data_IF_807628217977
#
_entry.id   IF_807628217977
#
_cell.length_a   1.000
_cell.length_b   1.000
_cell.length_c   1.000
_cell.angle_alpha   90.00
_cell.angle_beta   90.00
_cell.angle_gamma   90.00
#
_symmetry.space_group_name_H-M   'P 1'
#
loop_
_entity.id
_entity.type
_entity.pdbx_description
1 polymer ?
#
# COMPACT_ATOMS: atom_id res chain seq x y z
N UNK A 1 13.65 13.18 -7.78
CA UNK A 1 15.22 12.47 -7.49
C UNK A 1 15.39 12.13 -5.98
N UNK A 2 16.02 11.41 -5.58
CA UNK A 2 16.16 11.05 -4.17
C UNK A 2 18.55 11.17 -3.68
N UNK A 3 19.04 11.92 -3.25
CA UNK A 3 20.00 11.97 -3.12
C UNK A 3 20.63 11.87 -2.08
N UNK A 4 21.47 10.60 -1.73
CA UNK A 4 22.20 9.93 -0.43
C UNK A 4 23.85 10.07 -0.43
N UNK A 5 24.21 10.14 1.19
CA UNK A 5 26.06 10.24 1.36
C UNK A 5 26.18 8.92 1.36
N UNK A 6 26.56 8.08 0.52
CA UNK A 6 27.34 6.44 1.20
C UNK A 6 28.63 6.72 0.73
N UNK A 7 29.34 6.41 2.48
CA UNK A 7 31.26 6.46 2.30
C UNK A 7 31.49 8.01 1.63
N UNK A 8 30.78 8.91 1.59
CA UNK A 8 31.24 10.50 1.29
C UNK A 8 31.20 10.65 -0.09
N UNK A 9 30.54 9.49 -0.87
CA UNK A 9 30.05 9.76 -2.29
C UNK A 9 28.68 9.86 -2.68
N UNK A 10 28.10 10.97 -3.26
CA UNK A 10 26.77 11.27 -3.48
C UNK A 10 26.40 10.27 -4.15
N UNK A 11 25.00 9.93 -4.03
CA UNK A 11 24.40 8.74 -4.81
C UNK A 11 22.62 9.63 -5.16
N UNK A 12 23.09 9.18 -6.25
CA UNK A 12 21.83 10.12 -6.75
C UNK A 12 20.80 8.87 -7.57
N UNK A 13 19.78 8.59 -7.17
CA UNK A 13 18.11 7.78 -7.39
C UNK A 13 17.37 8.77 -8.06
N UNK A 14 17.60 8.16 -9.72
CA UNK A 14 16.13 8.88 -10.35
C UNK A 14 15.19 7.81 -10.77
N UNK A 15 13.84 8.66 -10.75
CA UNK A 15 12.42 7.55 -10.79
C UNK A 15 12.39 6.36 -12.06
N UNK A 16 13.64 7.06 -13.28
CA UNK A 16 14.03 5.91 -14.13
C UNK A 16 15.00 5.12 -13.62
N UNK A 17 15.72 4.92 -12.92
CA UNK A 17 16.81 3.65 -12.56
C UNK A 17 16.48 3.38 -11.40
N UNK A 18 15.20 3.68 -10.58
CA UNK A 18 14.50 3.16 -9.66
C UNK A 18 13.31 2.24 -10.30
N UNK A 19 12.92 2.51 -11.63
CA UNK A 19 11.48 2.10 -12.04
C UNK A 19 12.60 0.20 -13.34
N UNK A 20 13.37 1.02 -13.74
CA UNK A 20 14.29 -0.19 -14.50
C UNK A 20 15.02 -0.93 -13.22
N UNK A 21 15.12 -1.06 -12.51
CA UNK A 21 15.95 -1.80 -11.53
C UNK A 21 14.87 -3.03 -10.87
N UNK A 22 13.61 -2.31 -10.86
CA UNK A 22 12.52 -3.32 -10.20
C UNK A 22 11.50 -3.64 -11.19
N UNK A 23 11.91 -3.26 -12.74
CA UNK A 23 10.65 -3.43 -13.49
C UNK A 23 9.54 -3.14 -13.36
N UNK A 24 9.47 -2.04 -12.90
CA UNK A 24 7.99 -1.48 -12.86
C UNK A 24 7.45 -0.98 -13.62
N UNK A 25 5.69 -0.78 -13.70
CA UNK A 25 5.02 -0.61 -15.05
C UNK A 25 5.40 1.27 -14.59
N UNK A 26 5.46 1.56 -15.72
CA UNK A 26 5.80 3.34 -15.85
C UNK A 26 4.86 4.10 -16.88
N UNK A 27 3.41 3.20 -17.25
CA UNK A 27 2.30 3.81 -17.79
C UNK A 27 1.17 3.56 -16.82
N UNK A 28 0.43 4.24 -16.90
CA UNK A 28 -1.02 4.44 -16.55
C UNK A 28 -1.00 5.46 -15.78
N UNK A 29 -2.20 5.61 -14.43
CA UNK A 29 -2.34 6.79 -13.46
C UNK A 29 -1.51 6.86 -12.58
N UNK A 30 -1.39 8.47 -12.95
CA UNK A 30 -0.09 9.35 -11.54
C UNK A 30 -1.25 9.61 -10.55
N UNK A 31 -2.49 10.18 -10.63
CA UNK A 31 -3.08 10.93 -9.85
C UNK A 31 -4.67 9.55 -9.67
N UNK A 32 -4.72 8.93 -8.56
CA UNK A 32 -5.88 8.47 -7.96
C UNK A 32 -7.42 9.34 -8.23
N UNK A 33 -7.15 10.67 -8.41
CA UNK A 33 -8.42 11.55 -8.45
C UNK A 33 -9.06 11.02 -10.12
N UNK A 34 -7.78 10.59 -10.82
CA UNK A 34 -8.79 10.27 -12.45
C UNK A 34 -9.24 8.89 -12.34
N UNK A 35 -9.55 8.52 -11.34
CA UNK A 35 -9.62 6.60 -11.47
C UNK A 35 -11.30 7.14 -12.17
N UNK A 36 -11.65 5.89 -13.16
CA UNK A 36 -13.14 6.02 -14.12
C UNK A 36 -14.30 6.19 -13.08
N UNK A 37 -15.19 7.59 -13.11
CA UNK A 37 -16.26 7.67 -11.65
C UNK A 37 -17.32 6.72 -11.74
N UNK A 38 -17.53 5.63 -13.31
CA UNK A 38 -18.39 4.46 -13.63
C UNK A 38 -17.55 3.68 -12.34
N UNK A 39 -16.37 3.36 -12.27
CA UNK A 39 -15.38 2.37 -11.64
C UNK A 39 -15.67 2.54 -10.59
N UNK A 40 -15.46 4.06 -9.84
CA UNK A 40 -16.01 4.04 -8.41
C UNK A 40 -17.27 4.20 -8.06
N UNK A 41 -18.36 4.32 -8.63
CA UNK A 41 -19.52 4.12 -8.60
C UNK A 41 -19.89 2.80 -8.25
N UNK A 42 -19.59 2.15 -9.51
CA UNK A 42 -19.21 0.21 -9.06
C UNK A 42 -18.76 -0.35 -7.73
N UNK A 43 -17.42 0.49 -7.81
CA UNK A 43 -16.73 0.10 -6.46
C UNK A 43 -17.55 0.48 -4.97
N UNK A 44 -18.30 1.37 -5.21
CA UNK A 44 -18.94 1.67 -3.93
C UNK A 44 -20.17 0.93 -3.48
N UNK A 45 -20.65 0.10 -4.28
CA UNK A 45 -21.58 -1.50 -3.82
C UNK A 45 -20.91 -2.06 -3.88
N UNK A 46 -19.87 -2.75 -4.74
CA UNK A 46 -18.85 -3.80 -4.72
C UNK A 46 -18.16 -3.86 -3.37
N UNK A 47 -17.61 -2.81 -3.03
CA UNK A 47 -17.08 -3.26 -1.84
C UNK A 47 -17.93 -3.23 -0.49
N UNK A 48 -19.30 -2.62 -0.32
CA UNK A 48 -19.98 -2.55 0.88
C UNK A 48 -20.72 -4.35 1.10
N UNK A 49 -20.48 -4.10 2.30
CA UNK A 49 -21.09 -5.56 3.13
C UNK A 49 -22.84 -5.58 2.68
N UNK A 50 -23.66 -3.99 2.72
CA UNK A 50 -25.01 -3.96 2.76
C UNK A 50 -25.42 -4.22 1.03
N UNK A 51 -24.63 -3.72 0.34
CA UNK A 51 -24.67 -3.54 -1.42
C UNK A 51 -25.14 -2.08 -1.99
N UNK A 52 -25.35 -1.33 -0.69
CA UNK A 52 -25.67 -0.06 -0.95
C UNK A 52 -24.46 0.75 -0.72
N UNK A 53 -24.37 1.95 -1.67
CA UNK A 53 -22.88 3.01 -2.20
C UNK A 53 -22.54 3.09 -0.89
N UNK A 54 -21.81 2.42 -0.30
CA UNK A 54 -20.43 2.86 0.67
C UNK A 54 -20.14 4.66 0.51
N UNK A 55 -19.44 4.99 1.20
CA UNK A 55 -18.76 6.22 0.75
C UNK A 55 -17.31 5.86 0.02
N UNK A 56 -16.89 6.79 -0.42
CA UNK A 56 -15.51 6.62 -0.70
C UNK A 56 -14.21 6.86 0.52
N UNK A 57 -14.87 7.30 1.36
CA UNK A 57 -13.70 7.51 2.53
C UNK A 57 -14.73 6.76 3.71
N UNK A 58 -15.06 5.83 4.30
CA UNK A 58 -15.98 4.90 5.05
C UNK A 58 -15.21 3.93 5.98
N UNK A 59 -15.88 3.69 6.95
CA UNK A 59 -15.29 2.35 7.93
C UNK A 59 -15.06 1.30 6.95
N UNK A 60 -13.98 0.21 7.61
CA UNK A 60 -13.75 -1.18 7.08
C UNK A 60 -14.77 -2.27 7.43
N UNK A 61 -15.92 -1.72 8.77
CA UNK A 61 -16.84 -2.29 9.14
C UNK A 61 -18.27 -2.18 8.19
N UNK A 62 -18.47 -1.50 7.75
CA UNK A 62 -18.80 -1.10 6.05
C UNK A 62 -18.80 -2.25 5.09
N UNK A 63 -17.49 -2.37 4.87
CA UNK A 63 -16.87 -2.92 3.55
C UNK A 63 -16.94 -4.31 3.95
N UNK A 64 -17.03 -5.52 2.55
CA UNK A 64 -16.57 -6.83 2.94
C UNK A 64 -15.12 -7.32 3.05
N UNK A 65 -14.72 -8.35 3.82
CA UNK A 65 -14.08 -8.93 4.93
C UNK A 65 -12.21 -8.87 3.53
N UNK A 66 -13.02 -9.30 2.40
CA UNK A 66 -11.79 -9.26 1.16
C UNK A 66 -11.18 -7.98 0.80
N UNK A 67 -11.82 -7.22 0.59
CA UNK A 67 -11.52 -5.53 0.73
C UNK A 67 -11.23 -5.01 1.73
N UNK A 68 -11.36 -5.44 2.87
CA UNK A 68 -10.67 -5.02 4.24
C UNK A 68 -9.34 -5.66 4.51
N UNK A 69 -9.12 -6.59 3.90
CA UNK A 69 -7.81 -7.58 3.79
C UNK A 69 -6.96 -6.41 2.93
N UNK A 70 -7.51 -6.16 1.45
CA UNK A 70 -6.83 -5.25 0.71
C UNK A 70 -6.67 -3.74 1.24
N UNK A 71 -7.26 -3.67 1.84
CA UNK A 71 -7.06 -1.97 2.86
C UNK A 71 -5.82 -1.55 3.44
N UNK A 72 -5.95 -3.17 4.39
CA UNK A 72 -4.84 -3.23 5.41
C UNK A 72 -3.28 -3.88 4.98
N UNK A 73 -3.84 -4.32 3.25
CA UNK A 73 -2.49 -4.66 3.03
C UNK A 73 -1.44 -3.33 2.49
N UNK A 74 -2.56 -2.51 1.34
CA UNK A 74 -2.54 -1.43 0.98
C UNK A 74 -1.47 -0.55 1.77
N UNK A 75 -2.78 -0.59 2.63
CA UNK A 75 -2.17 0.97 4.37
C UNK A 75 -1.23 0.83 5.07
N UNK A 76 -0.65 -0.89 5.46
CA UNK A 76 0.94 -1.68 5.27
C UNK A 76 2.10 -1.37 4.68
N UNK A 77 1.69 -1.98 3.41
CA UNK A 77 2.68 -1.68 2.21
C UNK A 77 2.94 -0.61 1.58
N UNK A 78 2.05 0.51 1.18
CA UNK A 78 2.56 2.26 0.18
C UNK A 78 1.92 2.76 1.18
N UNK A 79 1.10 2.60 2.44
CA UNK A 79 0.91 4.28 3.09
C UNK A 79 2.12 4.42 3.89
N UNK A 80 2.43 3.10 4.51
CA UNK A 80 3.40 2.97 5.68
C UNK A 80 2.86 4.07 6.98
N UNK A 81 1.47 4.12 6.96
CA UNK A 81 0.73 4.17 7.92
C UNK A 81 0.33 4.00 9.46
N UNK A 82 0.43 4.71 10.58
CA UNK A 82 0.51 3.34 11.74
C UNK A 82 -0.84 4.46 12.50
N UNK A 83 -2.04 4.99 11.45
CA UNK A 83 -3.25 5.36 12.61
C UNK A 83 -4.39 4.86 11.60
N UNK A 84 -5.30 4.58 12.39
CA UNK A 84 -6.70 4.27 12.16
C UNK A 84 -6.51 2.82 11.41
N UNK A 85 -7.08 1.70 12.30
CA UNK A 85 -7.24 0.41 11.52
C UNK A 85 -8.29 0.27 11.08
N UNK A 86 -9.18 1.22 11.73
CA UNK A 86 -10.61 1.16 11.48
C UNK A 86 -11.37 1.72 9.97
N UNK A 87 -10.29 2.78 9.33
CA UNK A 87 -11.14 3.76 7.99
C UNK A 87 -10.26 3.28 7.08
N UNK A 88 -10.44 3.68 5.79
CA UNK A 88 -10.14 3.33 4.60
C UNK A 88 -10.72 5.05 4.41
N UNK A 89 -9.15 5.38 3.83
CA UNK A 89 -9.05 6.96 3.32
C UNK A 89 -9.44 7.10 1.79
N UNK A 90 -9.70 8.27 1.23
CA UNK A 90 -10.64 8.45 -0.25
C UNK A 90 -9.20 7.60 -1.45
N UNK A 91 -7.63 8.00 -0.94
CA UNK A 91 -6.56 7.34 -1.90
C UNK A 91 -6.75 6.31 -1.74
N UNK A 92 -6.94 5.26 -0.24
CA UNK A 92 -6.65 4.11 -0.71
C UNK A 92 -7.86 3.63 -1.42
N UNK A 93 -9.14 3.80 -1.24
CA UNK A 93 -10.46 3.55 -1.59
C UNK A 93 -10.12 3.54 -3.02
N UNK A 94 -9.71 4.63 -3.80
CA UNK A 94 -9.04 4.80 -5.23
C UNK A 94 -8.42 3.41 -5.58
N UNK A 95 -7.01 3.52 -4.78
CA UNK A 95 -6.37 2.58 -5.57
C UNK A 95 -6.88 1.60 -5.28
N UNK A 96 -7.44 1.07 -4.33
CA UNK A 96 -8.28 -0.58 -4.20
C UNK A 96 -9.33 -0.57 -5.41
N UNK A 97 -9.56 0.68 -6.02
CA UNK A 97 -11.20 0.37 -7.18
C UNK A 97 -9.94 0.10 -8.45
N UNK A 98 -8.94 0.95 -8.53
CA UNK A 98 -7.83 0.49 -9.91
C UNK A 98 -7.49 -0.94 -10.13
N UNK A 99 -6.56 -1.20 -8.65
CA UNK A 99 -6.44 -2.33 -8.65
C UNK A 99 -7.91 -3.45 -8.95
N UNK A 100 -8.93 -3.38 -8.52
CA UNK A 100 -10.13 -4.22 -8.88
C UNK A 100 -10.23 -4.32 -10.02
N UNK A 101 -10.07 -3.42 -10.55
CA UNK A 101 -10.69 -3.24 -11.95
C UNK A 101 -9.85 -3.26 -12.71
N UNK A 102 -8.62 -3.10 -12.45
CA UNK A 102 -7.58 -3.59 -13.84
C UNK A 102 -7.08 -2.24 -14.48
N UNK A 103 -7.41 -1.09 -13.55
CA UNK A 103 -6.78 0.10 -14.25
C UNK A 103 -5.52 0.21 -14.11
N UNK A 104 -4.55 0.69 -15.48
CA UNK A 104 -3.15 0.79 -15.31
C UNK A 104 -3.04 2.05 -14.35
N UNK A 105 -2.08 1.72 -13.34
CA UNK A 105 -1.11 2.57 -12.36
C UNK A 105 0.12 2.57 -12.68
N UNK A 106 0.68 3.70 -12.77
CA UNK A 106 1.64 4.04 -12.73
C UNK A 106 3.10 3.73 -11.48
N UNK A 107 3.15 2.67 -11.01
CA UNK A 107 3.43 2.00 -9.77
C UNK A 107 5.19 2.12 -9.50
N UNK A 108 5.90 2.54 -10.55
CA UNK A 108 6.96 3.31 -10.32
C UNK A 108 7.22 4.86 -9.81
N UNK A 109 6.16 5.35 -10.26
CA UNK A 109 5.89 6.98 -9.64
C UNK A 109 5.30 6.59 -8.25
N UNK A 110 4.30 5.86 -7.89
CA UNK A 110 3.51 5.87 -6.58
C UNK A 110 4.78 5.13 -6.07
N UNK A 111 5.86 3.84 -6.22
CA UNK A 111 6.54 3.75 -5.10
C UNK A 111 7.74 4.56 -4.87
N UNK A 112 8.29 5.47 -6.33
CA UNK A 112 9.23 5.93 -5.63
C UNK A 112 8.98 7.55 -4.87
N UNK A 113 7.84 8.02 -5.12
CA UNK A 113 7.40 8.87 -3.80
C UNK A 113 7.24 8.51 -2.86
N UNK A 114 6.60 7.17 -2.26
CA UNK A 114 6.89 6.28 -0.98
C UNK A 114 8.60 6.71 -0.93
N UNK A 115 9.34 6.30 -1.45
CA UNK A 115 10.80 6.17 -1.17
C UNK A 115 11.32 7.40 -1.09
N UNK A 116 10.92 8.82 -1.20
CA UNK A 116 11.39 9.90 -1.17
C UNK A 116 10.48 10.12 0.18
N UNK A 117 9.37 9.82 0.08
CA UNK A 117 8.59 10.25 1.76
C UNK A 117 10.00 9.47 2.80
N UNK A 118 10.10 7.88 2.75
CA UNK A 118 10.55 7.79 3.71
C UNK A 118 12.72 8.31 3.83
N UNK A 119 13.04 8.72 2.95
CA UNK A 119 14.32 9.23 3.14
C UNK A 119 14.45 10.56 3.12
N UNK A 120 13.27 11.22 3.67
CA UNK A 120 13.37 12.54 3.86
C UNK A 120 13.14 12.73 5.10
N UNK A 121 14.41 13.78 5.75
CA UNK A 121 14.72 13.93 7.21
C UNK A 121 13.51 14.09 8.07
N UNK A 122 13.18 13.52 9.03
CA UNK A 122 12.20 14.03 9.86
C UNK A 122 10.77 12.98 10.06
N UNK A 123 11.19 11.66 8.78
CA UNK A 123 9.43 11.43 8.38
C UNK A 123 9.82 10.00 9.26
N UNK A 124 9.00 9.41 10.07
CA UNK A 124 8.84 8.46 10.53
C UNK A 124 8.46 7.04 10.13
N UNK A 125 8.81 6.89 8.59
CA UNK A 125 8.16 6.09 7.84
C UNK A 125 9.43 4.69 7.63
N UNK A 126 10.30 4.93 7.41
CA UNK A 126 11.86 4.07 7.71
C UNK A 126 11.79 2.94 8.89
N UNK A 127 10.44 2.09 8.35
CA UNK A 127 10.53 0.54 8.89
C UNK A 127 9.96 -0.47 8.14
N UNK A 128 10.52 -0.81 6.78
CA UNK A 128 9.79 -1.69 6.36
C UNK A 128 11.14 -2.66 4.97
N UNK A 129 11.22 -1.24 4.14
CA UNK A 129 11.73 -1.25 2.76
C UNK A 129 13.32 -1.56 2.92
N UNK A 130 14.01 -2.12 3.80
CA UNK A 130 15.41 -2.45 3.68
C UNK A 130 16.03 -3.23 2.61
N UNK A 131 15.48 -4.03 2.12
CA UNK A 131 15.80 -5.26 1.22
C UNK A 131 15.27 -4.27 -0.11
N UNK A 132 14.31 -3.34 -0.32
CA UNK A 132 14.35 -2.97 -1.51
C UNK A 132 15.33 -1.91 -1.88
N UNK A 133 16.11 -1.23 -0.53
CA UNK A 133 17.24 0.06 -0.76
C UNK A 133 18.14 -0.96 -0.78
N UNK A 134 18.71 -1.87 0.09
CA UNK A 134 19.47 -2.93 -0.45
C UNK A 134 20.11 -3.26 -1.66
N UNK A 135 18.51 -3.55 -2.70
CA UNK A 135 19.06 -4.15 -4.02
C UNK A 135 18.76 -2.93 -4.77
N UNK A 136 18.30 -2.07 -4.81
CA UNK A 136 18.95 -0.84 -5.61
C UNK A 136 19.99 -0.06 -5.60
N UNK A 137 20.58 -0.39 -4.18
CA UNK A 137 22.16 0.48 -3.74
C UNK A 137 23.32 -0.86 -4.52
N UNK A 138 22.83 -1.95 -4.72
CA UNK A 138 23.74 -2.99 -5.16
C UNK A 138 23.97 -3.13 -6.50
N UNK A 139 22.57 -2.53 -7.44
CA UNK A 139 22.51 -1.75 -8.83
C UNK A 139 23.65 -0.87 -9.46
N UNK A 140 24.02 -0.01 -8.43
CA UNK A 140 24.63 1.56 -8.47
C UNK A 140 26.25 0.95 -9.25
N UNK A 141 26.46 1.44 -10.60
CA UNK A 141 27.88 1.36 -10.80
C UNK A 141 29.17 1.88 -9.81
N UNK A 142 29.68 1.55 -9.58
CA UNK A 142 31.03 1.97 -8.26
C UNK A 142 30.49 2.08 -6.91
N UNK A 143 29.71 1.68 -6.84
CA UNK A 143 29.25 1.30 -5.20
C UNK A 143 29.46 -0.20 -4.88
N UNK A 144 30.80 0.23 -3.99
CA UNK A 144 31.35 -1.12 -2.81
C UNK A 144 30.53 -1.27 -1.97
N UNK A 145 29.55 -1.91 -1.49
CA UNK A 145 28.84 -2.65 -0.34
C UNK A 145 29.54 -3.57 0.20
N UNK A 146 29.17 -3.29 1.40
CA UNK A 146 30.02 -4.82 2.60
C UNK A 146 29.36 -5.95 2.07
N UNK A 147 29.48 -6.81 3.16
CA UNK A 147 28.91 -8.37 2.99
C UNK A 147 27.21 -7.72 2.87
N UNK A 148 25.91 -8.03 2.50
CA UNK A 148 24.56 -8.16 2.75
C UNK A 148 24.78 -9.58 3.43
N UNK A 149 23.61 -9.00 4.86
CA UNK A 149 22.94 -9.82 5.67
C UNK A 149 21.59 -10.09 5.09
N UNK A 150 20.87 -11.39 4.77
CA UNK A 150 20.02 -11.55 4.60
C UNK A 150 18.89 -11.31 5.81
N UNK A 151 17.53 -10.14 5.67
CA UNK A 151 16.85 -9.99 6.51
C UNK A 151 16.32 -11.14 6.66
N UNK A 152 15.92 -11.32 8.04
CA UNK A 152 14.58 -12.15 8.85
C UNK A 152 13.33 -12.12 8.00
N UNK A 153 13.11 -13.39 7.17
CA UNK A 153 12.23 -13.56 6.59
C UNK A 153 11.17 -12.65 6.76
N UNK A 154 10.52 -12.01 5.66
CA UNK A 154 9.03 -11.15 5.96
C UNK A 154 8.29 -12.14 6.48
N UNK A 155 7.33 -11.40 6.96
CA UNK A 155 5.96 -11.97 8.08
C UNK A 155 5.38 -11.64 6.59
N UNK A 156 5.44 -12.98 5.32
CA UNK A 156 4.92 -12.73 3.84
C UNK A 156 3.44 -13.11 5.04
N UNK A 157 1.88 -12.44 3.79
CA UNK A 157 0.70 -13.18 3.99
C UNK A 157 0.92 -14.52 4.17
N UNK A 158 0.49 -15.56 4.82
CA UNK A 158 0.13 -16.85 4.09
C UNK A 158 -1.04 -17.24 4.74
N UNK A 159 -1.40 -18.64 4.07
CA UNK A 159 -3.05 -19.11 4.17
C UNK A 159 -2.87 -18.63 5.68
N UNK A 160 -2.53 -19.16 6.69
CA UNK A 160 -2.59 -19.66 8.42
C UNK A 160 -2.87 -17.75 9.08
N UNK A 161 -1.81 -17.14 8.44
CA UNK A 161 -2.48 -15.36 8.77
C UNK A 161 -3.32 -14.74 8.23
N UNK A 162 -3.78 -15.24 7.13
CA UNK A 162 -5.18 -15.18 6.51
C UNK A 162 -6.73 -15.98 7.32
N UNK A 163 -6.20 -16.91 7.21
CA UNK A 163 -7.33 -17.61 8.34
C UNK A 163 -7.52 -16.89 9.37
N UNK A 164 -6.18 -16.94 10.22
CA UNK A 164 -6.20 -16.11 11.01
C UNK A 164 -6.95 -14.86 11.37
N UNK A 165 -6.66 -14.07 10.24
CA UNK A 165 -7.27 -12.51 9.96
C UNK A 165 -8.92 -12.44 9.61
N UNK A 166 -9.21 -13.20 8.75
CA UNK A 166 -11.11 -13.48 8.87
C UNK A 166 -11.41 -13.79 10.15
N UNK A 167 -11.10 -15.71 11.13
CA UNK A 167 -11.78 -15.55 12.43
C UNK A 167 -11.64 -14.15 13.36
N UNK A 168 -10.59 -13.17 13.11
CA UNK A 168 -10.70 -11.83 14.08
C UNK A 168 -12.00 -11.31 13.52
N UNK A 169 -11.66 -10.54 12.40
CA UNK A 169 -12.64 -9.78 11.67
C UNK A 169 -14.27 -10.46 11.92
N UNK A 170 -14.57 -11.08 11.61
CA UNK A 170 -15.51 -12.21 12.12
C UNK A 170 -16.47 -11.42 13.40
N UNK A 171 -15.56 -12.05 14.29
CA UNK A 171 -16.07 -11.36 15.44
C UNK A 171 -15.89 -10.43 15.73
N UNK A 172 -14.62 -9.39 15.33
CA UNK A 172 -15.55 -7.56 15.70
C UNK A 172 -16.90 -7.22 14.62
N UNK A 173 -17.31 -7.92 13.70
CA UNK A 173 -18.39 -7.41 13.17
C UNK A 173 -19.48 -7.79 13.81
N UNK A 174 -19.61 -8.68 14.75
CA UNK A 174 -20.99 -9.31 15.45
C UNK A 174 -21.62 -8.74 16.62
N UNK A 175 -21.19 -7.48 17.06
CA UNK A 175 -21.73 -7.42 18.48
C UNK A 175 -23.44 -6.79 17.28
N UNK A 176 -24.22 -7.51 17.95
CA UNK A 176 -25.49 -7.51 17.56
C UNK A 176 -26.36 -6.32 17.99
N UNK A 177 -26.87 -4.99 16.96
CA UNK A 177 -27.56 -4.24 17.21
C UNK A 177 -28.77 -5.01 17.55
N UNK A 178 -29.17 -5.70 18.36
CA UNK A 178 -30.38 -6.13 18.80
C UNK A 178 -31.33 -4.57 18.95
N UNK A 179 -32.54 -4.80 17.95
CA UNK A 179 -33.46 -3.60 17.98
C UNK A 179 -34.02 -3.89 19.73
N UNK A 180 -34.22 -2.62 20.49
CA UNK A 180 -34.88 -2.65 21.42
C UNK A 180 -36.59 -2.15 20.65
N UNK A 181 -37.20 -2.95 20.15
CA UNK A 181 -38.86 -2.75 20.02
C UNK A 181 -39.88 -2.01 21.38
N UNK A 182 -40.06 -1.41 21.08
CA UNK A 182 -40.76 -0.40 21.71
C UNK A 182 -41.64 -0.75 23.00
#
# INVERSE_FOLDING_TARGET
>A
MVVSTIKGKAVEISEEVFAATFELPTEGLIDFSEVPKDLVFDARSLFSISKEQVSISCLKKEMKIEYRLLSDILAKTIYVKAGSFDAVTREQFMLMTAITFNVKVNWSRLLFDVLKEMVTPGSRHAKGYAIQICVLLENIPGLELGESRAFPLPRVLNEKTVHRYIFINEKFGGEDVTPKNP
#
